data_IF_843597215983
#
_entry.id   IF_843597215983
#
_cell.length_a   1.000
_cell.length_b   1.000
_cell.length_c   1.000
_cell.angle_alpha   90.00
_cell.angle_beta   90.00
_cell.angle_gamma   90.00
#
_symmetry.space_group_name_H-M   'P 1'
#
loop_
_entity.id
_entity.type
_entity.pdbx_description
1 polymer ?
#
# COMPACT_ATOMS: atom_id res chain seq x y z
N UNK A 1 27.35 -15.93 -0.40
CA UNK A 1 26.51 -16.07 1.02
C UNK A 1 26.10 -14.50 1.35
N UNK A 2 24.90 -14.13 0.28
CA UNK A 2 24.05 -13.12 0.82
C UNK A 2 22.83 -13.55 0.39
N UNK A 3 21.90 -13.86 1.66
CA UNK A 3 20.54 -14.17 1.53
C UNK A 3 19.85 -13.13 1.13
N UNK A 4 19.89 -13.31 0.08
CA UNK A 4 18.28 -11.63 -0.98
C UNK A 4 17.46 -12.06 0.37
N UNK A 5 17.01 -11.65 1.77
CA UNK A 5 15.79 -11.35 2.19
C UNK A 5 14.75 -10.62 1.24
N UNK A 6 13.90 -11.49 0.35
CA UNK A 6 13.16 -11.26 -0.60
C UNK A 6 12.05 -11.05 0.60
N UNK A 7 11.83 -10.06 1.38
CA UNK A 7 11.05 -9.85 2.44
C UNK A 7 9.44 -9.28 1.66
N UNK A 8 8.80 -10.40 1.46
CA UNK A 8 7.61 -10.35 0.86
C UNK A 8 6.55 -8.68 1.22
N UNK A 9 7.36 -7.82 -0.03
CA UNK A 9 6.43 -6.37 0.49
C UNK A 9 6.00 -6.48 -1.28
N UNK A 10 4.52 -6.98 -1.10
CA UNK A 10 3.85 -6.74 -2.21
C UNK A 10 3.25 -5.32 -2.47
N UNK A 11 3.70 -4.69 -3.89
CA UNK A 11 3.26 -3.79 -4.08
C UNK A 11 2.28 -3.72 -4.93
N UNK A 12 1.19 -3.03 -4.66
CA UNK A 12 -0.24 -2.75 -5.75
C UNK A 12 -0.06 -1.21 -5.78
N UNK A 13 -0.08 -1.05 -7.48
CA UNK A 13 -0.23 0.58 -8.16
C UNK A 13 -1.11 0.42 -8.50
N UNK A 14 -2.42 1.29 -7.78
CA UNK A 14 -3.85 1.65 -8.80
C UNK A 14 -3.61 3.03 -9.08
N UNK A 15 -4.23 3.06 -10.30
CA UNK A 15 -4.42 4.31 -11.38
C UNK A 15 -5.69 4.63 -12.17
N UNK A 16 -6.16 5.97 -11.09
CA UNK A 16 -7.68 6.33 -11.74
C UNK A 16 -7.49 7.23 -12.15
N UNK A 17 -7.66 6.58 -14.02
CA UNK A 17 -7.50 7.84 -15.23
C UNK A 17 -6.49 8.33 -15.29
N UNK A 18 -6.56 9.48 -15.63
CA UNK A 18 -5.48 10.75 -15.65
C UNK A 18 -5.36 11.97 -14.31
N UNK A 19 -6.31 11.27 -13.25
CA UNK A 19 -6.59 11.78 -11.91
C UNK A 19 -5.22 11.83 -11.13
N UNK A 20 -5.19 10.28 -10.46
CA UNK A 20 -4.54 10.19 -9.72
C UNK A 20 -3.69 8.73 -9.48
N UNK A 21 -2.72 8.62 -9.06
CA UNK A 21 -1.92 7.35 -8.80
C UNK A 21 -1.89 6.83 -6.99
N UNK A 22 -2.60 5.46 -6.83
CA UNK A 22 -2.18 5.14 -5.58
C UNK A 22 -1.10 3.96 -5.29
N UNK A 23 -0.37 4.15 -4.57
CA UNK A 23 0.44 2.85 -4.77
C UNK A 23 0.39 2.16 -2.91
N UNK A 24 0.26 0.99 -2.97
CA UNK A 24 -0.48 0.26 -1.65
C UNK A 24 0.70 -0.59 -1.33
N UNK A 25 1.69 -0.31 -0.10
CA UNK A 25 2.45 -1.08 0.32
C UNK A 25 1.74 -2.24 1.26
N UNK A 26 1.93 -3.88 0.95
CA UNK A 26 1.59 -4.48 1.90
C UNK A 26 2.57 -5.30 2.12
N UNK A 27 2.64 -5.89 3.33
CA UNK A 27 3.82 -7.00 4.01
C UNK A 27 3.12 -8.08 4.82
N UNK A 28 3.15 -8.93 3.79
CA UNK A 28 1.49 -10.20 4.03
C UNK A 28 0.64 -9.97 3.93
N UNK A 29 -0.39 -10.37 4.54
CA UNK A 29 -1.73 -9.59 4.39
C UNK A 29 -2.13 -8.34 5.43
N UNK A 30 -1.07 -7.83 5.47
CA UNK A 30 -1.45 -6.43 6.47
C UNK A 30 -1.09 -5.36 5.41
N UNK A 31 -1.75 -3.87 5.16
CA UNK A 31 -1.39 -2.83 4.36
C UNK A 31 -0.58 -2.22 5.33
N UNK A 32 0.71 -1.84 5.02
CA UNK A 32 2.02 -1.32 5.65
C UNK A 32 2.20 0.26 5.48
N UNK A 33 1.67 0.60 4.31
CA UNK A 33 1.52 2.08 4.03
C UNK A 33 0.65 2.17 2.46
N UNK A 34 0.03 3.09 2.34
CA UNK A 34 -0.47 3.78 1.27
C UNK A 34 0.29 5.02 0.97
N UNK A 35 0.49 5.33 -0.59
CA UNK A 35 0.52 6.66 -0.66
C UNK A 35 -0.27 6.96 -2.40
N UNK A 36 -0.94 8.45 -1.63
CA UNK A 36 -1.66 8.59 -3.35
C UNK A 36 -1.02 10.05 -3.93
N UNK A 37 -0.68 9.31 -5.08
CA UNK A 37 0.24 10.89 -5.79
C UNK A 37 -0.82 11.60 -6.86
N UNK A 38 -0.60 12.52 -7.86
CA UNK A 38 -1.10 13.26 -8.61
C UNK A 38 -0.59 12.01 -9.83
N UNK A 39 -1.30 11.64 -11.35
CA UNK A 39 -1.21 11.31 -12.40
C UNK A 39 0.19 11.87 -13.16
N UNK A 40 0.83 12.50 -12.64
CA UNK A 40 1.32 13.22 -13.52
C UNK A 40 2.87 13.69 -12.72
N UNK A 41 2.94 13.12 -11.48
CA UNK A 41 3.82 12.77 -10.61
C UNK A 41 4.95 11.73 -10.97
N UNK A 42 5.93 11.74 -10.80
CA UNK A 42 6.77 10.69 -10.40
C UNK A 42 6.65 9.68 -9.84
N UNK A 43 6.44 8.42 -9.88
CA UNK A 43 6.28 7.49 -8.98
C UNK A 43 7.87 6.42 -8.72
N UNK A 44 8.80 6.72 -9.67
CA UNK A 44 9.96 5.93 -9.44
C UNK A 44 10.91 7.54 -9.03
N UNK A 45 11.89 6.84 -8.05
CA UNK A 45 13.30 7.67 -7.98
C UNK A 45 14.09 7.62 -8.78
N UNK A 46 14.95 8.35 -9.38
CA UNK A 46 15.93 8.60 -10.11
C UNK A 46 16.61 7.22 -10.52
N UNK A 47 16.99 6.45 -9.25
CA UNK A 47 17.24 5.24 -9.31
C UNK A 47 16.65 4.30 -9.88
N UNK A 48 15.06 4.42 -10.76
CA UNK A 48 14.73 3.57 -11.27
C UNK A 48 13.43 2.64 -10.31
N UNK A 49 13.68 3.00 -9.44
CA UNK A 49 13.34 2.04 -8.06
C UNK A 49 11.82 3.25 -7.53
N UNK A 50 10.80 2.30 -7.30
CA UNK A 50 9.32 2.80 -6.74
C UNK A 50 9.83 3.87 -5.45
N UNK A 51 9.01 4.83 -5.27
CA UNK A 51 9.02 5.84 -4.94
C UNK A 51 8.46 5.89 -3.24
N UNK A 52 8.01 4.59 -2.08
CA UNK A 52 7.22 4.58 -1.32
C UNK A 52 7.81 5.63 0.07
N UNK A 53 8.40 6.64 -0.08
CA UNK A 53 8.93 7.38 1.43
C UNK A 53 8.86 8.57 0.97
N UNK A 54 8.63 9.03 -0.51
CA UNK A 54 8.35 11.38 -0.41
C UNK A 54 6.73 10.97 -0.91
N UNK A 55 6.54 12.02 -0.14
CA UNK A 55 5.27 12.31 -0.08
C UNK A 55 4.39 13.37 -1.83
N UNK A 56 3.37 13.20 -1.76
CA UNK A 56 2.89 13.54 -3.31
C UNK A 56 3.53 15.06 -3.10
N UNK A 57 3.46 15.79 -4.61
CA UNK A 57 4.01 17.37 -4.25
C UNK A 57 2.58 18.55 -3.94
N UNK A 58 1.03 17.41 -4.15
CA UNK A 58 0.01 18.64 -4.20
C UNK A 58 -0.94 17.96 -2.90
N UNK A 59 -0.87 19.19 -1.62
CA UNK A 59 -1.49 18.75 -0.67
C UNK A 59 -2.75 18.09 -0.76
N UNK A 60 -3.90 18.27 -1.87
CA UNK A 60 -4.64 17.59 -1.78
C UNK A 60 -4.02 15.95 -1.52
N UNK A 61 -3.34 15.28 -2.24
CA UNK A 61 -3.10 13.84 -2.29
C UNK A 61 -2.60 13.64 -1.14
N UNK A 62 -1.50 14.68 0.23
CA UNK A 62 -0.78 14.33 0.77
C UNK A 62 -2.30 14.05 1.74
N UNK A 63 -3.16 14.74 2.10
CA UNK A 63 -4.25 14.80 2.73
C UNK A 63 -5.03 13.22 2.46
N UNK A 64 -5.28 13.08 1.54
CA UNK A 64 -5.76 11.94 0.70
C UNK A 64 -5.33 10.41 1.62
N UNK A 65 -3.68 10.98 1.21
CA UNK A 65 -2.57 9.63 2.24
C UNK A 65 -2.93 9.44 3.44
N UNK A 66 -3.26 10.84 4.26
CA UNK A 66 -3.16 11.12 5.67
C UNK A 66 -4.99 9.93 6.24
N UNK A 67 -5.64 10.66 5.30
CA UNK A 67 -6.90 9.93 5.44
C UNK A 67 -7.35 8.69 5.71
N UNK A 68 -6.34 7.89 4.06
CA UNK A 68 -6.38 6.72 4.09
C UNK A 68 -5.57 5.89 5.12
N UNK A 69 -4.17 6.63 5.40
CA UNK A 69 -3.85 5.67 6.36
C UNK A 69 -4.78 6.31 7.86
N UNK A 70 -5.17 6.98 8.36
CA UNK A 70 -5.99 7.02 9.19
C UNK A 70 -7.05 6.15 9.48
N UNK A 71 -7.82 5.58 8.53
CA UNK A 71 -8.64 4.88 8.08
C UNK A 71 -7.91 3.51 8.10
N UNK A 72 -6.65 3.26 7.72
CA UNK A 72 -5.85 1.85 7.59
C UNK A 72 -5.45 1.37 9.61
N UNK A 73 -5.37 2.62 9.87
CA UNK A 73 -5.04 2.51 11.60
C UNK A 73 -6.73 1.72 11.97
N UNK A 74 -7.87 2.75 11.81
CA UNK A 74 -8.75 2.66 12.74
C UNK A 74 -9.56 1.07 12.11
N UNK A 75 -9.31 0.53 10.59
CA UNK A 75 -9.57 -0.44 10.44
C UNK A 75 -8.32 -1.67 11.09
N UNK A 76 -7.29 -1.50 11.59
CA UNK A 76 -6.05 -2.26 12.00
C UNK A 76 -5.96 -2.46 13.60
N UNK A 77 -7.11 -1.46 13.92
CA UNK A 77 -7.30 -1.84 15.21
C UNK A 77 -8.28 -2.55 15.63
N UNK A 78 -8.21 -3.48 16.87
CA UNK A 78 -8.89 -4.79 16.95
C UNK A 78 -10.51 -5.35 16.21
N UNK A 79 -10.70 -5.23 15.27
CA UNK A 79 -12.38 -6.44 14.50
C UNK A 79 -11.08 -7.17 13.75
N UNK A 80 -10.55 -8.54 14.25
CA UNK A 80 -10.45 -9.70 13.67
C UNK A 80 -9.61 -9.97 12.86
N UNK A 81 -8.48 -10.10 13.16
CA UNK A 81 -6.96 -10.59 12.10
C UNK A 81 -7.43 -12.27 12.06
N UNK A 82 -8.28 -13.28 12.75
CA UNK A 82 -8.67 -14.27 13.32
C UNK A 82 -9.74 -14.68 12.03
N UNK A 83 -10.83 -13.67 11.08
CA UNK A 83 -11.27 -13.80 10.32
C UNK A 83 -10.96 -13.79 9.09
N UNK A 84 -10.15 -13.20 8.86
CA UNK A 84 -9.55 -13.00 7.47
C UNK A 84 -9.26 -14.17 7.41
N UNK A 85 -7.80 -14.91 8.40
CA UNK A 85 -7.06 -16.08 8.71
C UNK A 85 -8.05 -17.27 8.21
N UNK A 86 -8.98 -17.57 8.76
CA UNK A 86 -10.58 -18.02 8.44
C UNK A 86 -10.91 -18.56 7.41
N UNK A 87 -11.32 -17.18 6.74
CA UNK A 87 -11.84 -16.93 5.59
C UNK A 87 -10.24 -17.72 4.42
N UNK A 88 -9.32 -17.05 4.55
CA UNK A 88 -8.19 -18.01 4.21
C UNK A 88 -7.85 -19.35 3.51
N UNK A 89 -7.98 -20.04 5.04
CA UNK A 89 -7.49 -21.27 5.19
C UNK A 89 -9.20 -22.08 4.98
N UNK A 90 -10.50 -21.95 4.56
CA UNK A 90 -11.55 -22.07 4.23
C UNK A 90 -11.66 -22.07 3.07
N UNK A 91 -11.33 -20.83 2.36
CA UNK A 91 -11.38 -21.04 0.77
C UNK A 91 -10.12 -21.89 -0.25
N UNK A 92 -9.28 -22.17 0.51
CA UNK A 92 -9.07 -23.29 0.48
C UNK A 92 -8.68 -24.57 0.14
N UNK A 93 -10.18 -25.39 0.48
CA UNK A 93 -10.42 -26.54 1.07
C UNK A 93 -11.50 -26.98 -0.21
N UNK A 94 -12.13 -26.18 -0.74
CA UNK A 94 -13.12 -26.79 -2.09
C UNK A 94 -12.66 -26.68 -3.00
#
# INVERSE_FOLDING_TARGET
LVKSKKRFHLLISVTLGKVLKAIVVMRSLFIDRTIVRGYHENVYSEDGKLDIWSKSNYQVFQKVTDHATTALLHYQLPQMPDVVVRSFMVSSSW
#
